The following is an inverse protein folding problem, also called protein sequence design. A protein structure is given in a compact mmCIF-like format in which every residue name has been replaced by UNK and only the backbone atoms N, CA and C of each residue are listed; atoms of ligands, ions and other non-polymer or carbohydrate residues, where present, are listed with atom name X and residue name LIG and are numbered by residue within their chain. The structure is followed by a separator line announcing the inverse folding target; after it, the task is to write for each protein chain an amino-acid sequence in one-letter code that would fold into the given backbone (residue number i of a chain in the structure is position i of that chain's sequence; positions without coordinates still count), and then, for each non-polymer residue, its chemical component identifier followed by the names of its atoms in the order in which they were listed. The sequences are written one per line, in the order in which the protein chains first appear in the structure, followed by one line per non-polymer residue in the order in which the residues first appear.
data_IF_780455128020
#
_entry.id   IF_780455128020
#
_cell.length_a   1.000
_cell.length_b   1.000
_cell.length_c   1.000
_cell.angle_alpha   90.00
_cell.angle_beta   90.00
_cell.angle_gamma   90.00
#
_symmetry.space_group_name_H-M   'P 1'
#
loop_
_entity.id
_entity.type
_entity.pdbx_description
1 polymer ?
#
# COMPACT_ATOMS: atom_id res chain seq x y z
N UNK A 1 -31.94 11.58 7.09
CA UNK A 1 -31.91 12.21 8.36
C UNK A 1 -30.52 13.19 7.94
N UNK A 2 -30.82 14.76 9.16
CA UNK A 2 -29.77 16.34 8.37
C UNK A 2 -28.38 15.49 8.97
N UNK A 3 -27.63 15.66 8.64
CA UNK A 3 -25.55 15.58 8.54
C UNK A 3 -25.83 16.76 10.04
N UNK A 4 -25.59 16.12 11.46
CA UNK A 4 -25.45 16.66 12.40
C UNK A 4 -24.58 18.38 12.13
N UNK A 5 -24.68 19.38 11.93
CA UNK A 5 -23.66 20.42 12.00
C UNK A 5 -22.14 20.69 12.05
N UNK A 6 -21.93 19.68 13.12
CA UNK A 6 -20.23 19.35 13.21
C UNK A 6 -19.82 18.87 11.99
N UNK A 7 -20.62 17.63 11.68
CA UNK A 7 -19.94 16.79 10.94
C UNK A 7 -19.67 18.19 9.44
N UNK A 8 -20.93 18.46 8.82
CA UNK A 8 -20.59 19.61 7.95
C UNK A 8 -19.73 20.55 7.83
N UNK A 9 -19.75 21.01 8.63
CA UNK A 9 -18.21 21.80 9.12
C UNK A 9 -16.77 21.30 8.50
N UNK A 10 -16.89 20.37 9.20
CA UNK A 10 -15.41 19.08 8.71
C UNK A 10 -15.34 18.90 7.49
N UNK A 11 -16.60 18.50 6.53
CA UNK A 11 -16.44 18.77 5.42
C UNK A 11 -16.17 19.70 4.34
N UNK A 12 -16.73 20.86 4.91
CA UNK A 12 -16.41 22.05 4.31
C UNK A 12 -15.04 22.42 4.57
N UNK A 13 -14.03 22.21 5.82
CA UNK A 13 -12.66 22.49 5.70
C UNK A 13 -12.22 22.05 4.78
N UNK A 14 -12.32 20.18 4.51
CA UNK A 14 -11.77 19.85 3.66
C UNK A 14 -11.93 20.43 2.40
N UNK A 15 -12.84 20.60 2.10
CA UNK A 15 -13.27 21.18 0.68
C UNK A 15 -12.50 22.29 -0.12
N UNK A 16 -12.64 23.04 1.20
CA UNK A 16 -11.93 24.54 1.07
C UNK A 16 -10.40 24.52 1.14
N UNK A 17 -9.63 23.11 1.29
CA UNK A 17 -8.10 22.55 1.69
C UNK A 17 -7.70 22.69 2.66
N UNK A 18 -8.45 23.37 4.04
CA UNK A 18 -7.91 23.24 5.48
C UNK A 18 -7.41 22.02 5.92
N UNK A 19 -6.09 22.17 6.15
CA UNK A 19 -6.26 20.70 7.11
C UNK A 19 -6.47 20.15 8.04
N UNK A 20 -7.50 19.24 8.48
CA UNK A 20 -8.18 18.59 9.18
C UNK A 20 -7.40 18.28 10.36
N UNK A 21 -8.01 18.16 11.72
CA UNK A 21 -6.84 17.72 12.99
C UNK A 21 -7.55 16.44 12.84
N UNK A 22 -7.06 15.83 14.47
CA UNK A 22 -7.29 14.16 14.50
C UNK A 22 -8.69 14.47 15.15
N UNK A 23 -9.25 15.18 15.60
CA UNK A 23 -10.48 15.61 16.31
C UNK A 23 -11.38 15.14 15.03
N UNK A 24 -11.18 16.29 13.97
CA UNK A 24 -12.11 16.06 12.89
C UNK A 24 -11.92 15.16 12.38
N UNK A 25 -10.83 14.41 12.25
CA UNK A 25 -10.99 12.97 11.31
C UNK A 25 -11.55 11.88 12.04
N UNK A 26 -11.38 11.78 13.82
CA UNK A 26 -12.02 10.82 14.34
C UNK A 26 -13.66 10.95 13.88
N UNK A 27 -14.36 12.40 14.40
CA UNK A 27 -15.43 12.81 14.25
C UNK A 27 -16.50 12.44 12.73
N UNK A 28 -15.64 12.26 11.98
CA UNK A 28 -15.49 11.82 10.61
C UNK A 28 -16.06 10.30 10.47
N UNK A 29 -15.29 9.89 11.10
CA UNK A 29 -15.24 7.99 11.37
C UNK A 29 -16.47 7.79 12.41
N UNK A 30 -16.79 8.41 13.17
CA UNK A 30 -17.81 8.05 14.21
C UNK A 30 -19.38 8.66 13.60
N UNK A 31 -19.01 9.96 13.46
CA UNK A 31 -20.44 10.49 12.82
C UNK A 31 -21.10 10.56 11.66
N UNK A 32 -20.11 10.50 10.86
CA UNK A 32 -20.49 11.07 9.39
C UNK A 32 -21.19 9.79 8.46
N UNK A 33 -22.10 9.99 7.88
CA UNK A 33 -22.62 9.06 6.64
C UNK A 33 -22.13 8.87 5.69
N UNK A 34 -21.91 8.14 5.12
CA UNK A 34 -21.34 8.12 3.51
C UNK A 34 -21.72 9.12 2.27
N UNK A 35 -22.72 9.38 2.57
CA UNK A 35 -22.38 10.81 1.08
C UNK A 35 -22.49 11.80 1.84
N UNK A 36 -21.88 12.34 2.75
CA UNK A 36 -21.22 13.69 3.43
C UNK A 36 -19.80 13.01 2.80
N UNK A 37 -19.26 12.21 3.35
CA UNK A 37 -18.01 11.34 3.10
C UNK A 37 -17.32 11.62 1.81
N UNK A 38 -18.37 11.07 0.67
CA UNK A 38 -18.57 10.38 -0.91
C UNK A 38 -18.28 11.91 -1.24
N UNK A 39 -19.13 13.29 -0.62
CA UNK A 39 -18.97 14.92 -1.30
C UNK A 39 -17.97 15.19 -0.80
N UNK A 40 -17.56 15.02 0.46
CA UNK A 40 -16.15 15.78 0.66
C UNK A 40 -15.24 14.86 0.14
N UNK A 41 -14.79 14.03 0.45
CA UNK A 41 -13.40 13.10 -0.81
C UNK A 41 -13.54 13.58 -2.39
N UNK A 42 -14.64 12.98 -2.62
CA UNK A 42 -14.95 13.13 -4.24
C UNK A 42 -14.14 15.00 -4.50
N UNK A 43 -14.59 15.56 -3.79
CA UNK A 43 -14.03 17.11 -3.72
C UNK A 43 -12.54 17.65 -3.60
N UNK A 44 -12.29 16.63 -2.54
CA UNK A 44 -10.71 17.18 -2.58
C UNK A 44 -10.41 16.15 -3.17
N UNK A 45 -10.28 14.87 -3.99
CA UNK A 45 -10.31 14.29 -5.42
C UNK A 45 -10.24 15.87 -6.62
N UNK A 46 -10.94 16.09 -6.55
CA UNK A 46 -11.05 17.18 -8.04
C UNK A 46 -10.27 18.32 -7.60
N UNK A 47 -10.26 18.69 -6.64
CA UNK A 47 -9.01 19.82 -6.18
C UNK A 47 -7.55 19.35 -6.82
N UNK A 48 -7.15 18.19 -6.01
CA UNK A 48 -5.53 17.28 -6.21
C UNK A 48 -5.45 16.91 -7.89
N UNK A 49 -7.03 16.88 -9.06
CA UNK A 49 -6.98 15.86 -9.95
C UNK A 49 -7.72 16.21 -10.41
N UNK A 50 -7.82 17.96 -10.69
CA UNK A 50 -8.77 18.64 -11.83
C UNK A 50 -9.30 17.64 -13.08
N UNK A 51 -8.37 17.19 -13.84
CA UNK A 51 -8.42 16.01 -14.71
C UNK A 51 -9.24 15.13 -14.59
N UNK A 52 -10.62 14.70 -15.68
CA UNK A 52 -11.35 13.35 -15.24
C UNK A 52 -10.66 12.32 -15.84
N UNK A 53 -8.91 11.97 -15.49
CA UNK A 53 -8.52 10.73 -15.50
C UNK A 53 -8.20 9.95 -14.45
N UNK A 54 -8.83 8.59 -14.28
CA UNK A 54 -8.33 8.05 -13.32
C UNK A 54 -6.89 6.84 -14.10
N UNK A 55 -5.82 6.24 -13.14
CA UNK A 55 -4.70 6.05 -13.81
C UNK A 55 -5.15 4.67 -12.77
N UNK A 56 -4.04 3.74 -13.91
CA UNK A 56 -3.60 1.91 -13.31
C UNK A 56 -2.35 1.50 -13.67
N UNK A 57 -2.25 0.78 -13.11
CA UNK A 57 -0.86 0.41 -13.56
C UNK A 57 -0.94 -0.99 -13.96
N UNK A 58 0.30 -1.78 -15.07
CA UNK A 58 0.27 -2.94 -15.25
C UNK A 58 1.06 -3.89 -14.84
N UNK A 59 1.47 -4.78 -13.80
CA UNK A 59 2.22 -5.01 -12.99
C UNK A 59 2.13 -6.44 -12.64
N UNK A 60 3.17 -7.36 -11.96
CA UNK A 60 3.05 -8.34 -11.34
C UNK A 60 3.80 -8.49 -9.83
N UNK A 61 2.70 -8.66 -8.81
CA UNK A 61 3.22 -9.07 -7.80
C UNK A 61 4.01 -10.65 -7.34
N UNK A 62 5.47 -10.56 -7.46
CA UNK A 62 6.29 -11.36 -7.09
C UNK A 62 6.34 -11.87 -6.04
N UNK A 63 6.37 -12.64 -5.23
CA UNK A 63 7.14 -13.25 -3.51
C UNK A 63 7.88 -13.82 -3.91
N UNK A 64 8.83 -13.39 -3.94
CA UNK A 64 10.53 -14.39 -4.38
C UNK A 64 10.64 -15.40 -2.94
N UNK A 65 10.15 -15.57 -1.72
CA UNK A 65 10.03 -16.27 -1.10
C UNK A 65 8.99 -16.44 0.02
N UNK A 66 8.11 -17.87 0.27
CA UNK A 66 7.30 -17.65 1.40
C UNK A 66 7.91 -17.85 2.57
N UNK A 67 9.58 -18.38 3.00
CA UNK A 67 9.92 -18.77 4.24
C UNK A 67 10.22 -17.43 4.82
N UNK A 68 9.84 -17.33 6.00
CA UNK A 68 9.48 -15.88 7.04
C UNK A 68 9.24 -16.59 8.63
N UNK A 69 10.61 -15.56 9.07
CA UNK A 69 10.01 -15.87 10.48
C UNK A 69 9.56 -15.02 11.79
N UNK A 70 8.67 -14.06 10.79
CA UNK A 70 7.74 -13.13 11.60
C UNK A 70 6.32 -13.93 11.96
N UNK A 71 6.16 -14.69 11.68
CA UNK A 71 4.33 -15.58 12.02
C UNK A 71 3.62 -14.54 12.43
N UNK A 72 3.17 -13.61 11.55
CA UNK A 72 1.84 -12.71 11.30
C UNK A 72 0.74 -13.22 11.56
N UNK A 73 -0.02 -13.12 12.40
CA UNK A 73 -1.58 -13.70 12.62
C UNK A 73 -2.16 -13.73 11.77
N UNK A 74 -2.26 -12.16 10.59
CA UNK A 74 -3.24 -12.19 9.94
C UNK A 74 -2.37 -12.75 8.16
N UNK A 75 -1.44 -13.47 8.13
CA UNK A 75 -0.66 -14.23 7.15
C UNK A 75 -0.94 -15.49 6.52
N UNK A 76 -1.68 -16.19 5.93
CA UNK A 76 -1.48 -17.07 4.89
C UNK A 76 -0.73 -17.69 4.50
N UNK A 77 0.44 -17.15 4.31
CA UNK A 77 1.26 -17.56 3.03
C UNK A 77 2.37 -17.32 3.32
N UNK A 78 2.94 -17.29 4.66
CA UNK A 78 3.98 -17.44 5.32
C UNK A 78 4.59 -19.10 5.64
N UNK A 79 5.35 -19.56 5.52
CA UNK A 79 5.96 -20.81 5.84
C UNK A 79 7.00 -21.24 6.75
N UNK A 80 7.01 -21.87 7.87
CA UNK A 80 8.44 -21.32 8.73
C UNK A 80 9.59 -22.09 8.10
N UNK A 81 10.89 -22.10 8.50
CA UNK A 81 11.69 -22.35 7.62
C UNK A 81 11.99 -23.82 8.15
N UNK A 82 11.87 -25.13 6.90
CA UNK A 82 12.14 -26.25 6.88
C UNK A 82 10.50 -26.56 6.56
N UNK A 83 9.58 -26.03 6.76
CA UNK A 83 8.64 -26.83 5.93
C UNK A 83 8.31 -26.80 4.46
N UNK A 84 7.71 -28.52 4.22
CA UNK A 84 7.51 -28.83 3.10
C UNK A 84 6.96 -28.40 1.66
N UNK A 85 6.12 -26.93 1.84
CA UNK A 85 6.15 -26.24 0.95
C UNK A 85 6.87 -24.60 1.10
N UNK A 86 7.93 -24.42 1.57
CA UNK A 86 8.94 -23.15 1.55
C UNK A 86 9.22 -23.00 0.00
N UNK A 87 9.08 -21.92 0.16
CA UNK A 87 10.31 -21.82 -1.43
C UNK A 87 10.94 -20.71 -1.46
N UNK A 88 12.29 -20.48 -2.27
CA UNK A 88 12.93 -19.32 -3.05
C UNK A 88 12.43 -19.94 -4.30
N UNK A 89 12.14 -18.38 -5.15
CA UNK A 89 12.24 -18.25 -6.53
C UNK A 89 13.71 -18.17 -6.94
N UNK A 90 14.32 -19.07 -7.99
CA UNK A 90 15.56 -19.53 -8.67
C UNK A 90 15.42 -17.96 -10.18
N UNK A 91 16.52 -17.66 -10.00
CA UNK A 91 17.28 -16.74 -11.30
C UNK A 91 15.91 -17.16 -12.26
N UNK A 92 15.74 -18.24 -13.05
CA UNK A 92 15.07 -18.64 -14.19
C UNK A 92 13.58 -18.51 -13.80
N UNK A 93 13.14 -18.83 -12.95
CA UNK A 93 11.69 -18.53 -12.45
C UNK A 93 11.20 -17.43 -12.43
N UNK A 94 12.85 -16.55 -11.91
CA UNK A 94 12.18 -15.03 -11.61
C UNK A 94 12.19 -14.11 -12.93
N UNK A 95 13.07 -14.55 -13.93
CA UNK A 95 13.33 -14.05 -15.35
C UNK A 95 12.24 -14.37 -16.07
N UNK A 96 11.63 -15.88 -15.80
CA UNK A 96 10.17 -16.03 -16.89
C UNK A 96 9.18 -14.86 -16.30
N UNK A 97 8.51 -14.86 -14.96
CA UNK A 97 7.65 -13.87 -14.54
C UNK A 97 8.04 -12.69 -14.91
N UNK A 98 9.45 -12.29 -15.05
CA UNK A 98 9.58 -10.65 -15.52
C UNK A 98 9.29 -10.44 -16.94
N UNK A 99 9.77 -11.65 -18.23
CA UNK A 99 9.75 -11.63 -19.51
C UNK A 99 8.27 -11.41 -19.79
N UNK A 100 7.27 -12.47 -18.96
CA UNK A 100 5.68 -12.64 -19.41
C UNK A 100 4.79 -11.01 -18.79
N UNK A 101 5.41 -10.59 -17.61
CA UNK A 101 4.92 -9.52 -17.21
C UNK A 101 5.19 -8.19 -18.19
N UNK A 102 6.70 -7.85 -19.13
CA UNK A 102 6.99 -7.56 -20.21
C UNK A 102 6.05 -7.64 -21.09
N UNK A 103 6.05 -8.88 -21.48
CA UNK A 103 4.71 -9.50 -22.95
C UNK A 103 3.31 -9.20 -22.56
N UNK A 104 2.98 -8.41 -21.30
CA UNK A 104 1.72 -8.52 -20.96
C UNK A 104 1.66 -6.55 -20.72
N UNK A 105 2.78 -5.85 -21.55
CA UNK A 105 3.10 -4.29 -21.36
C UNK A 105 3.19 -4.08 -20.10
N UNK A 106 3.64 -5.02 -18.51
CA UNK A 106 3.68 -4.33 -17.25
C UNK A 106 5.20 -3.41 -17.57
N UNK A 107 5.23 -2.69 -16.34
CA UNK A 107 6.42 -1.78 -16.60
C UNK A 107 6.53 -2.09 -15.32
N UNK A 108 6.64 -2.90 -14.34
CA UNK A 108 7.42 -3.15 -12.91
C UNK A 108 6.97 -4.58 -12.24
N UNK A 109 7.86 -4.50 -11.41
CA UNK A 109 7.30 -6.42 -10.12
C UNK A 109 7.45 -5.36 -9.23
N UNK A 110 6.41 -5.63 -8.30
CA UNK A 110 6.13 -5.35 -7.07
C UNK A 110 6.31 -6.69 -6.35
N UNK A 111 8.00 -6.01 -5.68
CA UNK A 111 8.31 -8.01 -5.32
C UNK A 111 8.20 -7.49 -4.09
N UNK A 112 8.09 -8.54 -3.19
CA UNK A 112 7.82 -8.70 -1.95
C UNK A 112 8.31 -10.30 -1.28
N UNK A 113 8.54 -10.65 0.06
CA UNK A 113 8.73 -11.70 0.89
C UNK A 113 8.81 -11.89 2.02
N UNK A 114 9.43 -13.31 2.39
CA UNK A 114 9.20 -13.52 3.59
C UNK A 114 10.74 -13.34 4.11
N UNK A 115 10.52 -12.71 5.95
CA UNK A 115 11.84 -12.28 6.45
C UNK A 115 12.63 -14.15 6.60
N UNK A 116 13.23 -14.16 5.55
CA UNK A 116 14.01 -15.33 5.27
C UNK A 116 15.51 -15.48 6.43
N UNK A 117 15.42 -16.34 7.38
CA UNK A 117 16.70 -16.21 8.56
C UNK A 117 17.98 -16.38 8.28
N UNK A 118 18.07 -16.75 6.77
CA UNK A 118 19.85 -16.50 6.30
C UNK A 118 20.11 -15.77 5.31
N UNK A 119 19.33 -15.08 4.50
CA UNK A 119 19.62 -14.27 3.62
C UNK A 119 20.41 -13.04 3.87
N UNK A 120 21.53 -12.75 3.41
CA UNK A 120 22.22 -11.38 3.86
C UNK A 120 21.94 -10.68 2.63
N UNK A 121 22.65 -9.37 2.58
CA UNK A 121 22.68 -8.40 1.40
C UNK A 121 22.89 -8.36 0.44
N UNK A 122 24.18 -9.44 0.37
CA UNK A 122 24.20 -10.01 -0.95
C UNK A 122 23.71 -10.80 -1.61
N UNK A 123 22.76 -11.55 -0.73
CA UNK A 123 21.95 -11.92 -2.01
C UNK A 123 20.97 -11.58 -2.50
N UNK A 124 20.11 -10.51 -1.91
CA UNK A 124 19.16 -9.01 -2.48
C UNK A 124 19.74 -8.21 -3.30
N UNK A 125 21.58 -7.77 -3.11
CA UNK A 125 21.63 -7.07 -4.53
C UNK A 125 21.84 -8.28 -5.52
N UNK A 126 22.41 -9.42 -5.43
CA UNK A 126 22.66 -10.29 -6.93
C UNK A 126 21.27 -10.24 -7.30
N UNK A 127 20.42 -10.71 -6.58
CA UNK A 127 19.03 -10.76 -7.44
C UNK A 127 18.46 -9.22 -8.31
N UNK A 128 18.66 -8.28 -7.37
CA UNK A 128 18.41 -6.80 -8.33
C UNK A 128 19.12 -6.62 -9.17
N UNK A 129 20.46 -6.99 -9.64
CA UNK A 129 20.93 -6.80 -10.35
C UNK A 129 20.96 -7.73 -11.65
N UNK A 130 20.10 -9.17 -11.18
CA UNK A 130 19.55 -9.87 -11.96
C UNK A 130 18.06 -9.03 -12.64
N UNK A 131 17.60 -8.51 -11.86
CA UNK A 131 16.18 -8.31 -12.37
C UNK A 131 16.46 -6.93 -12.91
N UNK A 132 17.31 -6.14 -12.97
CA UNK A 132 17.91 -5.14 -13.91
C UNK A 132 18.57 -5.43 -15.32
N UNK A 133 18.82 -6.95 -15.49
CA UNK A 133 19.42 -6.89 -16.81
C UNK A 133 17.94 -7.26 -17.71
N UNK A 134 16.03 -6.92 -17.20
CA UNK A 134 15.36 -7.23 -17.84
C UNK A 134 15.20 -5.78 -18.45
N UNK A 135 15.60 -4.30 -17.76
CA UNK A 135 14.92 -3.50 -17.55
C UNK A 135 13.91 -3.13 -17.21
N UNK A 136 13.31 -3.22 -16.34
CA UNK A 136 12.10 -3.57 -15.47
C UNK A 136 12.11 -2.66 -13.80
N UNK A 137 11.19 -1.78 -13.78
CA UNK A 137 11.17 -1.22 -12.55
C UNK A 137 10.58 -2.06 -11.16
N UNK A 138 11.92 -1.74 -10.46
CA UNK A 138 11.69 -2.93 -8.80
C UNK A 138 11.24 -2.31 -7.79
N UNK A 139 10.02 -1.82 -7.46
CA UNK A 139 9.20 -1.40 -6.59
C UNK A 139 9.34 -2.60 -5.36
N UNK A 140 9.96 -2.88 -4.78
CA UNK A 140 10.69 -4.42 -3.94
C UNK A 140 10.69 -3.90 -2.17
N UNK A 141 10.14 -4.97 -1.55
CA UNK A 141 10.79 -4.94 -0.37
C UNK A 141 9.65 -4.43 0.74
N UNK A 142 9.50 -4.43 1.79
CA UNK A 142 8.92 -3.91 3.02
C UNK A 142 9.77 -3.29 4.11
N UNK A 143 9.64 -2.49 4.29
CA UNK A 143 10.30 -1.63 5.88
C UNK A 143 11.06 -2.74 6.55
N UNK A 144 10.10 -3.93 6.79
CA UNK A 144 10.32 -4.50 7.85
C UNK A 144 11.66 -5.57 7.37
N UNK A 145 11.41 -6.05 5.84
CA UNK A 145 12.58 -7.09 5.02
C UNK A 145 14.17 -6.22 5.11
N UNK A 146 13.47 -4.91 4.81
CA UNK A 146 14.66 -4.06 4.78
C UNK A 146 15.64 -4.43 6.20
N UNK A 147 15.14 -3.53 7.46
CA UNK A 147 15.31 -3.78 8.52
C UNK A 147 15.71 -5.28 8.95
N UNK A 148 15.10 -6.28 8.75
CA UNK A 148 16.11 -7.69 8.72
C UNK A 148 16.80 -7.90 8.08
N UNK A 149 17.11 -7.71 6.88
CA UNK A 149 18.33 -7.56 5.88
C UNK A 149 19.47 -6.48 6.65
N UNK A 150 19.59 -5.36 7.00
CA UNK A 150 20.12 -4.79 7.46
C UNK A 150 20.69 -5.54 9.08
N UNK A 151 19.84 -5.85 10.05
CA UNK A 151 20.36 -6.63 10.99
C UNK A 151 20.86 -7.85 10.59
N UNK A 152 20.56 -8.88 9.47
CA UNK A 152 21.50 -10.02 9.46
C UNK A 152 22.84 -9.70 9.11
N UNK A 153 22.78 -8.64 8.04
CA UNK A 153 24.11 -8.25 7.59
C UNK A 153 25.16 -7.55 8.49
N UNK A 154 24.69 -6.89 9.06
CA UNK A 154 25.25 -5.87 10.24
C UNK A 154 25.36 -4.39 10.08
N UNK A 155 24.48 -4.28 8.95
CA UNK A 155 24.83 -2.97 8.45
C UNK A 155 24.26 -1.74 9.23
N UNK A 156 23.90 -0.69 8.84
CA UNK A 156 22.90 0.42 9.14
C UNK A 156 21.67 0.91 7.80
N UNK A 157 20.68 0.89 8.53
CA UNK A 157 19.51 1.04 7.50
C UNK A 157 19.96 2.02 6.43
N UNK A 158 20.44 3.26 6.34
CA UNK A 158 21.09 4.00 5.78
C UNK A 158 21.94 3.30 4.68
N UNK A 159 23.05 2.02 4.89
CA UNK A 159 23.79 1.62 4.41
C UNK A 159 22.86 0.38 3.37
N UNK A 160 22.35 -0.01 4.17
CA UNK A 160 21.44 -0.91 3.64
C UNK A 160 20.75 -0.80 2.30
N UNK A 161 19.84 0.45 2.47
CA UNK A 161 19.04 1.22 1.70
C UNK A 161 19.62 2.04 0.37
N UNK A 162 21.03 2.11 0.78
CA UNK A 162 21.70 2.49 -0.35
C UNK A 162 22.33 1.59 -1.15
N UNK A 163 23.01 0.30 -0.59
CA UNK A 163 23.40 -0.65 -1.40
C UNK A 163 22.59 -1.28 -1.85
N UNK A 164 21.13 -1.89 -1.52
CA UNK A 164 19.81 -2.01 -2.17
C UNK A 164 19.25 -1.38 -3.99
N UNK A 165 19.31 0.06 -3.50
CA UNK A 165 19.11 1.14 -4.20
C UNK A 165 20.66 1.21 -5.83
N UNK A 166 21.49 1.01 -5.30
CA UNK A 166 22.78 0.91 -6.02
C UNK A 166 22.63 -0.93 -6.88
N UNK A 167 22.31 -1.67 -6.26
CA UNK A 167 21.44 -3.17 -6.77
C UNK A 167 20.63 -2.79 -7.86
N UNK A 168 19.71 -2.03 -7.89
CA UNK A 168 18.32 -1.83 -8.96
C UNK A 168 17.42 -1.60 -7.85
N UNK A 169 16.92 -1.46 -6.61
CA UNK A 169 15.75 -1.45 -5.81
C UNK A 169 15.33 0.23 -6.53
N UNK A 170 14.49 0.81 -7.47
CA UNK A 170 13.77 1.46 -7.68
C UNK A 170 12.88 2.66 -6.65
N UNK A 171 12.34 1.70 -6.22
CA UNK A 171 11.00 2.58 -5.36
C UNK A 171 10.61 1.35 -3.70
N UNK A 172 10.22 1.54 -2.77
CA UNK A 172 9.89 0.85 -1.56
C UNK A 172 8.38 1.20 -1.58
N UNK A 173 7.45 -0.27 -1.35
CA UNK A 173 6.16 -0.32 -1.12
C UNK A 173 6.01 0.17 0.34
N UNK A 174 4.58 0.51 0.94
CA UNK A 174 4.14 0.92 2.19
C UNK A 174 3.90 -0.41 2.71
N UNK A 175 4.25 -1.94 1.87
CA UNK A 175 3.65 -3.55 3.00
C UNK A 175 4.74 -3.39 4.76
N UNK A 176 3.43 -4.05 5.42
CA UNK A 176 4.07 -4.19 6.99
C UNK A 176 3.95 -3.45 7.44
N UNK A 177 3.15 -1.67 7.43
CA UNK A 177 2.62 -1.08 7.97
C UNK A 177 1.40 -1.32 8.85
N UNK A 178 0.09 -2.02 8.04
CA UNK A 178 -0.64 -2.65 8.84
C UNK A 178 -1.56 -1.37 9.95
N UNK A 179 -1.43 -1.20 10.98
CA UNK A 179 -1.62 0.12 11.71
C UNK A 179 -0.35 0.18 12.53
N UNK A 180 -0.28 1.25 12.30
CA UNK A 180 1.41 2.47 12.61
C UNK A 180 0.90 2.68 14.23
N UNK A 181 0.34 2.00 14.91
CA UNK A 181 -0.26 1.60 16.33
C UNK A 181 0.73 0.59 17.32
N UNK A 182 1.20 0.90 18.20
CA UNK A 182 2.61 -0.80 18.88
C UNK A 182 1.33 -1.42 19.44
N UNK A 183 0.30 -0.95 20.13
CA UNK A 183 -0.63 -2.11 20.68
C UNK A 183 -1.07 -2.52 19.76
N UNK A 184 -1.52 -2.56 18.68
CA UNK A 184 -2.20 -3.50 17.76
C UNK A 184 -1.07 -4.05 16.97
N UNK A 185 -0.14 -3.56 16.71
CA UNK A 185 1.55 -4.48 16.21
C UNK A 185 1.73 -5.65 16.75
N UNK A 186 2.01 -5.33 18.49
CA UNK A 186 1.95 -6.38 19.09
C UNK A 186 1.08 -7.46 19.18
N UNK A 187 0.13 -7.12 19.15
CA UNK A 187 -0.72 -7.84 19.30
C UNK A 187 -1.58 -8.78 17.68
N UNK A 188 -1.25 -8.48 16.79
CA UNK A 188 -1.11 -8.67 15.22
C UNK A 188 -0.10 -9.58 14.66
N UNK A 189 1.28 -8.74 15.17
CA UNK A 189 2.80 -9.19 14.19
C UNK A 189 3.72 -8.69 15.23
N UNK A 190 3.58 -9.44 16.39
CA UNK A 190 4.32 -9.16 17.63
C UNK A 190 6.20 -9.29 17.16
N UNK A 191 6.41 -10.20 16.30
CA UNK A 191 7.55 -10.00 15.86
C UNK A 191 8.06 -9.10 14.42
N UNK A 192 7.58 -8.60 14.39
CA UNK A 192 7.17 -7.53 13.37
C UNK A 192 7.99 -6.34 13.66
N UNK A 193 8.65 -5.79 12.89
CA UNK A 193 8.69 -4.25 13.11
C UNK A 193 7.81 -3.42 13.45
N UNK A 194 8.11 -2.97 15.03
CA UNK A 194 7.34 -1.66 14.99
C UNK A 194 7.12 -0.33 14.93
N UNK A 195 6.28 0.66 15.22
CA UNK A 195 5.63 1.64 14.49
C UNK A 195 6.89 2.69 14.10
N UNK A 196 7.69 2.96 15.29
CA UNK A 196 8.44 3.88 15.01
C UNK A 196 10.04 3.24 13.89
N UNK A 197 10.43 1.96 13.73
CA UNK A 197 11.19 1.26 13.22
C UNK A 197 10.78 1.52 12.18
N UNK A 198 9.36 1.37 11.43
CA UNK A 198 8.81 1.39 10.10
C UNK A 198 8.94 2.81 9.32
N UNK A 199 8.35 3.97 10.54
CA UNK A 199 8.33 4.94 9.86
C UNK A 199 10.31 5.23 10.12
N UNK A 200 10.85 5.14 10.49
CA UNK A 200 12.75 5.42 10.21
C UNK A 200 13.05 5.10 8.49
N UNK A 201 12.45 3.46 8.64
CA UNK A 201 12.91 3.22 7.04
C UNK A 201 12.52 4.14 5.92
N UNK A 202 11.53 4.36 6.33
CA UNK A 202 10.33 6.14 5.07
C UNK A 202 11.44 6.69 5.26
N UNK A 203 11.53 7.71 6.63
CA UNK A 203 12.56 8.54 6.43
C UNK A 203 13.52 8.39 5.89
N UNK A 204 14.29 7.70 5.83
CA UNK A 204 15.83 6.98 5.74
C UNK A 204 15.74 7.11 4.12
N UNK A 205 14.93 6.43 3.68
CA UNK A 205 14.34 6.01 2.16
C UNK A 205 14.32 7.21 1.30
N UNK A 206 13.48 8.03 1.97
CA UNK A 206 13.06 9.34 1.40
C UNK A 206 13.91 10.82 1.67
N UNK A 207 14.80 10.54 2.69
CA UNK A 207 16.15 11.51 2.81
C UNK A 207 17.00 10.91 1.87
N UNK A 208 17.28 9.66 1.36
CA UNK A 208 18.09 9.28 -0.15
C UNK A 208 17.25 9.66 -1.10
N UNK A 209 16.26 10.33 -1.26
CA UNK A 209 15.61 10.89 -2.34
C UNK A 209 14.42 9.76 -3.35
N UNK A 210 14.35 8.87 -2.28
CA UNK A 210 13.38 7.11 -2.81
C UNK A 210 11.94 7.78 -2.67
N UNK A 211 11.53 7.69 -3.65
CA UNK A 211 10.01 7.59 -3.77
C UNK A 211 9.32 6.03 -3.06
N UNK A 212 8.48 6.17 -2.04
CA UNK A 212 7.75 5.12 -1.77
C UNK A 212 5.85 5.53 -1.52
N UNK A 213 5.32 4.17 -1.45
CA UNK A 213 4.44 4.43 -0.80
C UNK A 213 3.64 4.40 0.46
N UNK A 214 2.19 4.21 1.08
CA UNK A 214 2.18 4.02 2.16
C UNK A 214 0.54 3.37 2.38
N UNK A 215 0.46 2.34 3.51
CA UNK A 215 -0.44 1.59 3.62
C UNK A 215 -1.17 1.41 4.71
N UNK A 216 -2.41 1.03 4.71
CA UNK A 216 -3.34 0.62 6.15
C UNK A 216 -3.46 -0.86 5.63
N UNK A 217 -3.71 -1.49 6.64
CA UNK A 217 -4.32 -2.60 7.04
C UNK A 217 -5.66 -2.65 8.14
N UNK A 218 -7.11 -2.47 7.70
CA UNK A 218 -7.45 -2.35 8.96
C UNK A 218 -8.64 -3.96 8.87
N UNK A 219 -9.86 -3.51 9.83
CA UNK A 219 -10.93 -4.30 10.38
C UNK A 219 -10.81 -5.71 11.35
N UNK A 220 -9.28 -5.75 11.84
CA UNK A 220 -9.02 -6.43 12.89
C UNK A 220 -9.58 -6.00 14.32
N UNK A 221 -8.35 -5.88 15.03
CA UNK A 221 -8.28 -5.17 16.50
C UNK A 221 -8.00 -3.69 16.93
N UNK A 222 -7.92 -3.21 15.59
CA UNK A 222 -8.21 -1.55 15.97
C UNK A 222 -9.13 -0.59 16.53
N UNK A 223 -9.14 0.29 16.94
CA UNK A 223 -10.08 1.29 16.77
C UNK A 223 -10.27 2.44 15.86
N UNK A 224 -11.01 3.11 15.90
CA UNK A 224 -11.12 4.27 14.97
C UNK A 224 -9.95 5.68 15.30
N UNK A 225 -9.31 5.46 16.37
CA UNK A 225 -8.37 6.06 17.24
C UNK A 225 -7.09 5.97 16.84
N UNK A 226 -6.81 4.47 16.18
CA UNK A 226 -5.85 3.57 16.05
C UNK A 226 -5.66 4.45 14.55
N UNK A 227 -6.53 4.11 13.83
CA UNK A 227 -6.17 4.69 12.41
C UNK A 227 -6.44 6.13 12.03
N UNK A 228 -6.95 7.01 13.19
CA UNK A 228 -6.50 8.29 12.32
C UNK A 228 -4.92 8.19 13.35
N UNK A 229 -4.28 8.26 14.22
CA UNK A 229 -2.96 8.28 14.67
C UNK A 229 -1.98 7.14 13.63
N UNK A 230 -2.71 6.07 13.04
CA UNK A 230 -1.57 6.08 11.54
C UNK A 230 -1.50 6.84 10.50
N UNK A 231 -2.70 7.28 10.40
CA UNK A 231 -2.58 8.64 9.46
C UNK A 231 -1.92 10.03 9.43
N UNK A 232 -2.47 10.15 10.82
CA UNK A 232 -1.02 10.76 12.01
C UNK A 232 0.23 11.15 11.39
N UNK A 233 0.92 9.68 11.84
CA UNK A 233 2.16 9.53 11.48
C UNK A 233 2.84 9.27 9.82
N UNK A 234 1.97 9.08 9.02
CA UNK A 234 1.88 9.32 7.24
C UNK A 234 1.90 10.14 7.09
N UNK A 235 1.07 11.83 7.74
CA UNK A 235 1.10 12.49 7.28
C UNK A 235 2.58 13.62 7.97
N UNK A 236 2.87 13.44 8.97
CA UNK A 236 4.02 13.45 9.38
C UNK A 236 4.89 13.26 8.77
N UNK A 237 5.25 12.07 8.31
CA UNK A 237 6.72 11.88 7.65
C UNK A 237 6.56 12.40 6.02
N UNK A 238 5.43 12.02 5.96
CA UNK A 238 4.90 13.41 4.50
C UNK A 238 5.34 15.08 4.39
N UNK A 239 5.14 15.51 5.53
CA UNK A 239 5.46 17.03 5.88
C UNK A 239 7.13 16.91 5.73
N UNK A 240 7.85 16.23 6.64
CA UNK A 240 9.06 16.33 6.73
C UNK A 240 9.73 16.12 5.57
N UNK A 241 9.30 14.53 4.77
CA UNK A 241 10.00 14.30 3.88
C UNK A 241 9.57 15.77 2.44
N UNK A 242 8.53 16.22 2.48
CA UNK A 242 8.40 17.44 1.36
C UNK A 242 9.15 18.72 1.73
N UNK A 243 9.59 18.95 2.79
CA UNK A 243 9.87 19.94 3.14
C UNK A 243 11.72 19.66 3.25
N UNK A 244 12.13 18.38 3.11
CA UNK A 244 13.77 18.39 2.87
C UNK A 244 13.91 18.60 1.06
N UNK A 245 12.78 18.98 0.35
CA UNK A 245 12.94 19.00 -1.47
C UNK A 245 13.63 18.15 -2.27
N UNK A 246 13.94 16.97 -2.23
CA UNK A 246 14.99 16.02 -2.32
C UNK A 246 14.42 15.00 -3.48
N UNK A 247 13.07 15.26 -3.43
CA UNK A 247 12.14 14.40 -5.00
C UNK A 247 11.59 13.09 -3.36
N UNK A 248 12.06 12.80 -2.61
CA UNK A 248 11.97 11.54 -1.27
C UNK A 248 10.45 11.91 -0.97
N UNK A 249 9.24 10.99 -0.97
CA UNK A 249 7.89 11.50 -0.72
C UNK A 249 7.35 10.16 -0.43
N UNK A 250 5.95 10.13 0.15
CA UNK A 250 5.35 8.98 -0.22
C UNK A 250 4.58 9.83 -1.45
N UNK A 251 4.15 8.94 -2.85
CA UNK A 251 2.92 8.88 -3.68
C UNK A 251 2.24 8.57 -3.64
N UNK A 252 1.40 7.57 -2.65
CA UNK A 252 0.13 7.14 -2.80
C UNK A 252 -0.26 6.43 -1.73
N UNK A 253 -1.06 6.51 -0.77
CA UNK A 253 -1.77 6.14 -0.08
C UNK A 253 -2.32 4.98 -0.29
N UNK A 254 -2.98 3.74 0.07
CA UNK A 254 -3.20 2.45 -0.03
C UNK A 254 -3.68 1.81 1.14
N UNK A 255 -5.39 1.33 1.23
CA UNK A 255 -5.60 0.78 2.42
C UNK A 255 -6.92 -0.13 1.78
N UNK A 256 -6.49 -1.48 2.69
CA UNK A 256 -7.61 -2.53 2.41
C UNK A 256 -8.18 -3.31 3.49
N UNK A 257 -9.27 -3.98 4.16
CA UNK A 257 -9.27 -4.73 4.73
C UNK A 257 -9.02 -5.91 4.92
N UNK A 258 -8.75 -5.91 6.25
CA UNK A 258 -8.18 -7.58 6.60
C UNK A 258 -8.76 -8.89 5.82
N UNK A 259 -8.61 -9.45 5.44
CA UNK A 259 -8.51 -11.31 4.29
C UNK A 259 -8.32 -11.84 5.69
N UNK A 260 -9.23 -12.87 6.26
CA UNK A 260 -8.80 -13.42 7.81
C UNK A 260 -8.98 -14.41 7.21
N UNK A 261 -9.26 -15.20 6.56
CA UNK A 261 -9.44 -16.58 5.85
C UNK A 261 -8.12 -17.46 6.12
N UNK A 262 -8.20 -18.49 6.46
CA UNK A 262 -6.86 -19.40 6.70
C UNK A 262 -5.53 -18.93 7.16
N UNK A 263 -5.75 -17.92 8.50
CA UNK A 263 -5.31 -16.98 9.67
C UNK A 263 -5.51 -16.84 10.62
N UNK A 264 -5.01 -17.06 11.89
CA UNK A 264 -5.36 -16.81 13.28
C UNK A 264 -6.63 -15.97 13.62
N UNK A 265 -6.94 -15.07 12.69
CA UNK A 265 -7.94 -14.16 13.26
C UNK A 265 -8.66 -14.37 11.96
N UNK A 266 -9.25 -15.67 11.68
CA UNK A 266 -10.33 -15.92 11.15
C UNK A 266 -11.74 -15.84 11.68
N UNK A 267 -11.50 -15.54 13.22
CA UNK A 267 -12.33 -15.80 13.98
C UNK A 267 -13.23 -13.99 14.11
N UNK A 268 -12.55 -13.06 13.12
CA UNK A 268 -12.87 -11.90 13.44
C UNK A 268 -13.93 -11.82 12.37
N UNK A 269 -14.97 -10.81 12.49
CA UNK A 269 -15.84 -10.38 11.28
C UNK A 269 -15.69 -9.95 10.17
N UNK A 270 -16.06 -10.42 9.08
CA UNK A 270 -14.91 -10.02 7.87
C UNK A 270 -15.94 -8.46 7.38
N UNK A 271 -15.06 -7.41 7.28
CA UNK A 271 -15.20 -5.81 7.13
C UNK A 271 -15.69 -6.10 5.93
N UNK A 272 -17.00 -5.25 5.55
CA UNK A 272 -17.41 -4.92 4.43
C UNK A 272 -17.05 -3.87 3.54
N UNK A 273 -17.82 -3.64 2.24
CA UNK A 273 -17.60 -1.87 1.79
C UNK A 273 -17.65 -0.63 2.28
N UNK A 274 -19.01 -1.14 3.14
CA UNK A 274 -18.90 0.35 3.65
C UNK A 274 -18.05 1.02 4.41
N UNK A 275 -17.64 0.41 5.02
CA UNK A 275 -16.21 0.47 6.52
C UNK A 275 -15.22 0.98 5.44
N UNK A 276 -15.14 0.12 3.88
CA UNK A 276 -13.68 0.13 3.17
C UNK A 276 -14.34 1.62 2.44
N UNK A 277 -15.10 1.84 1.78
CA UNK A 277 -15.59 3.77 1.48
C UNK A 277 -15.40 4.87 2.85
N UNK A 278 -15.86 4.28 3.77
CA UNK A 278 -15.74 5.31 4.87
C UNK A 278 -14.09 5.74 5.41
N UNK A 279 -12.95 4.64 5.67
CA UNK A 279 -11.77 4.50 5.53
C UNK A 279 -11.22 5.32 4.52
N UNK A 280 -11.66 5.08 3.49
CA UNK A 280 -10.94 5.61 2.30
C UNK A 280 -11.42 7.35 2.24
N UNK A 281 -12.14 7.49 2.00
CA UNK A 281 -12.70 8.84 2.16
C UNK A 281 -12.16 10.17 3.09
N UNK A 282 -11.90 9.44 4.18
CA UNK A 282 -11.33 9.90 5.87
C UNK A 282 -10.40 10.36 5.17
N UNK A 283 -9.26 9.33 4.69
CA UNK A 283 -7.78 9.03 4.50
C UNK A 283 -7.87 10.22 3.71
N UNK A 284 -8.78 10.53 2.71
CA UNK A 284 -8.53 11.37 1.23
C UNK A 284 -8.42 13.07 1.86
N UNK A 285 -9.62 13.00 2.81
CA UNK A 285 -10.22 14.50 3.12
C UNK A 285 -8.69 14.65 4.39
N UNK A 286 -8.27 13.75 4.96
CA UNK A 286 -7.39 14.12 6.05
C UNK A 286 -5.49 14.26 5.89
N UNK A 287 -5.46 12.89 4.30
CA UNK A 287 -3.73 13.02 3.77
C UNK A 287 -3.84 14.28 2.82
N UNK A 288 -3.86 15.44 3.43
CA UNK A 288 -3.62 16.59 2.21
C UNK A 288 -2.67 16.90 1.74
N UNK A 289 -1.30 16.11 2.17
CA UNK A 289 0.14 16.05 1.77
C UNK A 289 0.28 14.85 0.77
N UNK A 290 -0.56 13.70 0.97
CA UNK A 290 -0.11 12.56 -0.04
C UNK A 290 -0.98 12.80 -1.84
N UNK A 291 -0.81 12.88 -3.05
CA UNK A 291 -1.22 13.23 -3.86
C UNK A 291 -2.54 11.99 -3.92
N UNK A 292 -2.17 10.85 -4.24
CA UNK A 292 -2.58 9.57 -4.86
C UNK A 292 -3.46 9.03 -3.85
N UNK A 293 -4.20 8.41 -3.52
CA UNK A 293 -4.89 7.38 -3.37
C UNK A 293 -5.61 6.31 -4.68
N UNK A 294 -4.95 4.91 -3.83
CA UNK A 294 -5.91 3.43 -4.94
C UNK A 294 -6.67 3.15 -4.21
N UNK A 295 -7.72 2.66 -5.91
CA UNK A 295 -8.45 1.73 -4.90
C UNK A 295 -8.45 0.52 -4.60
N UNK A 296 -8.67 -0.66 -3.98
CA UNK A 296 -8.26 -1.34 -3.62
C UNK A 296 -9.05 -2.87 -4.03
N UNK A 297 -9.52 -2.42 -5.07
CA UNK A 297 -10.86 -3.89 -5.76
C UNK A 297 -10.04 -5.42 -5.18
N UNK A 298 -9.03 -5.33 -5.09
CA UNK A 298 -8.40 -6.89 -4.86
C UNK A 298 -9.23 -7.68 -4.27
N UNK A 299 -9.28 -6.58 -2.33
CA UNK A 299 -9.98 -6.88 -1.61
C UNK A 299 -11.04 -7.20 -1.57
N UNK A 300 -11.80 -5.89 -2.07
CA UNK A 300 -13.40 -5.76 -1.69
C UNK A 300 -13.84 -5.93 -3.08
N UNK A 301 -13.40 -6.12 -4.34
CA UNK A 301 -13.93 -6.70 -5.85
C UNK A 301 -14.32 -5.57 -6.79
N UNK A 302 -14.83 -5.94 -7.47
CA UNK A 302 -15.12 -4.93 -8.62
C UNK A 302 -15.76 -3.84 -8.55
N UNK A 303 -17.03 -3.93 -8.35
CA UNK A 303 -18.21 -3.13 -7.73
C UNK A 303 -17.80 -1.99 -6.80
N UNK A 304 -17.34 -2.04 -5.14
CA UNK A 304 -16.55 -1.30 -4.55
C UNK A 304 -15.49 -0.66 -4.89
N UNK A 305 -14.86 -2.00 -5.30
CA UNK A 305 -13.42 -0.93 -5.88
C UNK A 305 -13.81 0.48 -7.10
N UNK A 306 -14.72 0.01 -8.02
CA UNK A 306 -15.30 0.82 -8.52
C UNK A 306 -16.16 2.69 -7.97
N UNK A 307 -16.60 1.98 -6.94
CA UNK A 307 -17.23 2.43 -5.91
C UNK A 307 -15.95 4.12 -5.46
N UNK A 308 -15.22 3.47 -5.07
CA UNK A 308 -14.21 4.15 -4.79
C UNK A 308 -13.39 5.38 -4.78
N UNK A 309 -13.79 5.26 -6.48
CA UNK A 309 -13.57 6.71 -7.22
C UNK A 309 -14.26 7.41 -6.72
N UNK A 310 -15.64 7.68 -6.40
CA UNK A 310 -16.26 8.78 -5.74
C UNK A 310 -15.94 8.64 -4.42
N UNK A 311 -14.89 8.27 -3.54
CA UNK A 311 -14.62 7.96 -2.61
C UNK A 311 -13.39 8.48 -1.94
N UNK A 312 -12.97 9.52 -3.30
CA UNK A 312 -11.52 10.25 -3.07
C UNK A 312 -10.17 9.32 -3.92
N UNK A 313 -10.98 8.01 -4.50
CA UNK A 313 -9.60 7.86 -5.08
C UNK A 313 -9.30 7.85 -6.33
N UNK A 314 -7.97 8.01 -7.09
CA UNK A 314 -8.04 8.50 -8.09
C UNK A 314 -6.87 7.47 -9.03
N UNK A 315 -7.09 6.97 -8.77
CA UNK A 315 -5.89 5.49 -9.02
C UNK A 315 -6.58 4.24 -8.65
N UNK A 316 -7.05 2.92 -9.94
CA UNK A 316 -7.72 1.89 -9.61
C UNK A 316 -6.20 0.68 -9.17
N UNK A 317 -5.28 1.08 -9.19
CA UNK A 317 -4.23 -0.03 -8.39
C UNK A 317 -3.22 -0.33 -9.78
N UNK A 318 -2.94 -1.75 -9.38
CA UNK A 318 -2.37 -3.13 -10.38
C UNK A 318 -3.26 -3.90 -10.84
N UNK A 319 -3.26 -3.95 -12.23
CA UNK A 319 -4.11 -5.38 -13.09
C UNK A 319 -3.61 -6.81 -11.92
N UNK A 320 -2.61 -6.79 -11.13
CA UNK A 320 -2.31 -7.97 -10.17
C UNK A 320 -1.66 -8.73 -11.20
N UNK A 321 -1.34 -9.22 -11.79
CA UNK A 321 -1.17 -10.52 -12.91
C UNK A 321 -1.05 -11.56 -11.90
N UNK A 322 -0.19 -11.64 -11.23
CA UNK A 322 0.04 -12.51 -9.68
C UNK A 322 -0.41 -11.59 -8.08
N UNK A 323 -1.06 -12.66 -7.67
CA UNK A 323 -1.42 -12.61 -6.49
C UNK A 323 -1.31 -13.25 -5.62
N UNK A 324 -0.23 -14.02 -4.37
CA UNK A 324 -0.45 -14.95 -3.37
C UNK A 324 -0.36 -14.72 -2.11
N UNK A 325 -0.36 -13.75 -1.71
CA UNK A 325 -0.65 -13.64 -0.42
C UNK A 325 -1.86 -13.11 0.36
N UNK A 326 -3.18 -12.72 -0.62
CA UNK A 326 -4.51 -12.70 -0.20
C UNK A 326 -4.92 -13.59 -0.96
N UNK A 327 -4.95 -14.10 -1.55
CA UNK A 327 -5.27 -15.07 -2.25
C UNK A 327 -5.64 -16.23 -1.63
N UNK A 328 -4.70 -16.83 -0.61
CA UNK A 328 -4.07 -17.29 0.18
C UNK A 328 -4.85 -17.70 1.38
N UNK A 329 -5.48 -16.29 1.75
CA UNK A 329 -6.60 -15.49 2.62
C UNK A 329 -7.95 -15.91 2.03
N UNK A 330 -8.10 -15.83 1.21
CA UNK A 330 -9.38 -15.86 0.33
C UNK A 330 -10.02 -14.55 -0.37
N UNK A 331 -9.20 -13.60 -0.66
CA UNK A 331 -9.10 -13.20 -1.98
C UNK A 331 -9.16 -13.57 -2.99
N UNK A 332 -10.18 -13.56 -3.99
CA UNK A 332 -10.10 -14.26 -5.38
C UNK A 332 -10.80 -13.44 -6.45
N UNK A 333 -10.28 -11.82 -6.59
CA UNK A 333 -10.84 -11.07 -7.03
C UNK A 333 -10.09 -11.00 -8.29
N UNK A 334 -10.76 -10.80 -9.83
CA UNK A 334 -9.32 -11.04 -10.60
C UNK A 334 -10.04 -9.51 -11.42
N UNK A 335 -9.17 -8.33 -11.67
CA UNK A 335 -9.58 -7.96 -13.43
C UNK A 335 -8.46 -7.53 -14.21
N UNK A 336 -8.38 -7.78 -15.61
CA UNK A 336 -7.73 -7.84 -16.39
C UNK A 336 -7.61 -6.88 -16.72
N UNK A 337 -6.63 -5.64 -17.65
CA UNK A 337 -6.90 -4.67 -17.94
C UNK A 337 -7.67 -3.90 -18.61
N UNK A 338 -8.36 -4.88 -19.23
CA UNK A 338 -9.90 -4.01 -20.30
C UNK A 338 -10.58 -4.14 -19.34
N UNK A 339 -10.92 -4.79 -18.21
CA UNK A 339 -12.14 -4.61 -17.27
C UNK A 339 -11.39 -3.71 -16.40
N UNK A 340 -10.82 -3.53 -15.90
CA UNK A 340 -9.94 -2.36 -15.58
C UNK A 340 -10.20 -1.07 -16.23
N UNK A 341 -10.09 -0.83 -16.98
CA UNK A 341 -10.38 0.34 -18.25
C UNK A 341 -11.88 0.61 -18.56
N UNK A 342 -12.76 -0.19 -18.36
CA UNK A 342 -14.28 -0.47 -18.67
C UNK A 342 -15.03 0.02 -17.36
N UNK A 343 -14.48 -0.64 -16.11
CA UNK A 343 -14.82 0.16 -14.76
C UNK A 343 -14.36 1.91 -14.61
N UNK A 344 -13.38 1.71 -15.00
CA UNK A 344 -13.38 3.58 -14.79
C UNK A 344 -14.31 4.39 -15.97
N UNK A 345 -14.27 4.16 -17.00
CA UNK A 345 -15.27 4.37 -18.57
C UNK A 345 -16.99 4.36 -17.47
N UNK A 346 -17.27 3.42 -17.57
CA UNK A 346 -18.86 3.21 -16.78
C UNK A 346 -18.63 4.40 -15.56
N UNK A 347 -18.17 4.65 -15.03
CA UNK A 347 -18.08 5.10 -14.03
C UNK A 347 -18.00 7.07 -14.30
N UNK A 348 -17.78 7.07 -15.62
CA UNK A 348 -17.30 8.62 -16.34
C UNK A 348 -16.04 9.23 -15.95
N UNK A 349 -15.01 8.46 -16.09
CA UNK A 349 -13.64 8.41 -16.05
C UNK A 349 -12.94 8.78 -17.70
N UNK A 350 -11.64 9.02 -17.60
CA UNK A 350 -11.11 8.78 -18.50
C UNK A 350 -9.65 7.55 -17.93
N UNK A 351 -9.70 6.17 -18.16
CA UNK A 351 -8.10 5.12 -17.91
C UNK A 351 -7.26 5.97 -18.69
N UNK A 352 -6.01 5.82 -18.46
CA UNK A 352 -4.70 5.92 -18.23
C UNK A 352 -3.76 4.99 -17.94
N UNK A 353 -2.55 4.79 -18.60
CA UNK A 353 -1.82 4.08 -17.97
C UNK A 353 -0.78 4.79 -17.61
N UNK A 354 -0.05 4.53 -15.97
CA UNK A 354 0.63 5.24 -15.42
C UNK A 354 2.26 4.14 -14.78
N UNK A 355 3.28 4.83 -14.72
CA UNK A 355 4.29 4.29 -14.22
C UNK A 355 4.16 3.88 -12.75
N UNK A 356 5.31 3.67 -12.08
CA UNK A 356 5.59 3.34 -10.44
C UNK A 356 5.46 4.85 -9.87
N UNK A 357 5.77 5.54 -10.61
CA UNK A 357 5.85 7.43 -10.22
C UNK A 357 4.60 8.32 -10.42
N UNK A 358 3.57 7.86 -10.66
CA UNK A 358 2.61 8.24 -10.79
C UNK A 358 2.53 9.38 -12.18
N UNK A 359 3.78 9.58 -13.27
CA UNK A 359 3.62 9.66 -14.67
C UNK A 359 2.22 8.50 -15.78
N UNK A 360 1.97 9.40 -16.45
CA UNK A 360 0.61 9.07 -17.41
C UNK A 360 2.27 8.80 -18.16
N UNK A 361 1.95 7.20 -18.80
CA UNK A 361 2.46 6.78 -20.31
C UNK A 361 1.79 6.78 -20.84
N UNK A 362 0.00 6.52 -21.14
CA UNK A 362 -0.40 6.06 -22.01
C UNK A 362 -2.00 6.63 -21.90
#
# INVERSE_FOLDING_TARGET
MLTSTPVREVVEKARAGERLTDEDALLLFERANLLDLGEGADAVRWRLHPEPVVTYIVDRNVNYTNTCITYCKFCAFYRPPGHPEEYTLTHEQLGQKIRETKAAGGVQILLQGGHHPYYKIEWYEEMLRFMKTFDIHVHGFSPSEITHVAQLSKLTLAETIRRLRASGLDTIPGGGAEILVDRVRREISPLKLMTDGWLEVMREAHAQGMKTTSTMMYGHVETYADRVEHLRRLREVQDESLARGNGGAFTAFICWSLQGRNTELAHLPPTGGHEYLKTLAVARMYLDNIPNLQSSWVTQGEKIGQMALKYGANDMGSTMMEENVVSQAGATFRMPEPAIARVIRDFGYVPKRRDCYYNVIE
#
